data_IF_427511829871
#
_entry.id   IF_427511829871
#
_cell.length_a   1.000
_cell.length_b   1.000
_cell.length_c   1.000
_cell.angle_alpha   90.00
_cell.angle_beta   90.00
_cell.angle_gamma   90.00
#
_symmetry.space_group_name_H-M   'P 1'
#
loop_
_entity.id
_entity.type
_entity.pdbx_description
1 polymer ?
#
# COMPACT_ATOMS: atom_id res chain seq x y z
N UNK A 1 -5.76 17.22 4.82
CA UNK A 1 -4.79 16.74 5.18
C UNK A 1 -3.82 15.91 4.15
N UNK A 2 -2.26 16.32 4.07
CA UNK A 2 -1.69 15.63 2.44
C UNK A 2 -1.71 15.15 3.19
N UNK A 3 -1.45 13.29 2.32
CA UNK A 3 -1.59 12.25 2.47
C UNK A 3 -0.72 11.60 1.93
N UNK A 4 0.19 10.55 1.84
CA UNK A 4 0.96 9.43 1.05
C UNK A 4 0.22 7.94 1.15
N UNK A 5 -0.13 7.13 0.53
CA UNK A 5 -0.12 6.31 0.55
C UNK A 5 0.60 5.15 0.44
N UNK A 6 0.70 4.17 1.11
CA UNK A 6 1.36 2.73 0.55
C UNK A 6 0.63 2.09 -0.31
N UNK A 7 1.56 1.58 -0.99
CA UNK A 7 0.48 1.42 -2.15
C UNK A 7 1.67 -0.12 -2.45
N UNK A 8 1.15 -1.57 -2.52
CA UNK A 8 1.42 -2.71 -2.71
C UNK A 8 0.89 -3.36 -4.05
N UNK A 9 0.36 -2.35 -5.06
CA UNK A 9 -0.48 -2.76 -6.35
C UNK A 9 -1.41 -3.21 -6.58
N UNK A 10 -1.94 -3.83 -4.71
CA UNK A 10 -3.09 -5.02 -5.05
C UNK A 10 -4.81 -4.26 -5.06
N UNK A 11 -5.72 -5.01 -4.97
CA UNK A 11 -6.87 -4.36 -4.69
C UNK A 11 -7.11 -3.80 -3.34
N UNK A 12 -6.49 -4.00 -2.04
CA UNK A 12 -6.56 -3.35 -1.33
C UNK A 12 -6.06 -1.35 -1.09
N UNK A 13 -4.90 -1.42 -1.82
CA UNK A 13 -4.43 -0.33 -2.10
C UNK A 13 -5.29 0.47 -2.91
N UNK A 14 -5.46 -0.22 -4.13
CA UNK A 14 -5.99 0.61 -4.72
C UNK A 14 -8.03 1.10 -4.33
N UNK A 15 -8.21 0.24 -3.60
CA UNK A 15 -9.63 0.49 -3.43
C UNK A 15 -9.32 1.41 -1.88
N UNK A 16 -8.16 1.89 -1.00
CA UNK A 16 -8.21 2.57 -0.06
C UNK A 16 -7.65 3.98 -0.78
N UNK A 17 -7.49 4.08 -2.18
CA UNK A 17 -7.03 4.81 -2.59
C UNK A 17 -8.31 5.72 -3.06
N UNK A 18 -9.51 4.59 -3.78
CA UNK A 18 -10.69 5.38 -3.61
C UNK A 18 -11.55 6.05 -2.90
N UNK A 19 -11.38 4.98 -1.65
CA UNK A 19 -12.28 5.71 -0.32
C UNK A 19 -11.71 6.89 -0.04
N UNK A 20 -10.48 6.95 0.36
CA UNK A 20 -9.83 8.62 0.65
C UNK A 20 -9.73 9.27 -0.32
N UNK A 21 -9.88 9.19 -1.63
CA UNK A 21 -10.65 10.26 -2.79
C UNK A 21 -11.83 11.01 -2.12
N UNK A 22 -13.13 10.13 -1.30
CA UNK A 22 -14.12 10.31 -1.34
C UNK A 22 -14.08 11.16 -0.33
N UNK A 23 -13.06 11.59 0.54
CA UNK A 23 -12.58 12.36 2.33
C UNK A 23 -12.34 13.55 1.58
N UNK A 24 -13.37 14.57 1.82
CA UNK A 24 -12.61 15.90 1.76
C UNK A 24 -11.93 16.59 2.20
N UNK A 25 -11.26 15.99 3.28
CA UNK A 25 -9.96 16.28 4.02
C UNK A 25 -8.79 16.04 4.35
N UNK A 26 -9.15 14.86 3.10
CA UNK A 26 -8.07 14.16 2.48
C UNK A 26 -7.33 14.27 1.34
N UNK A 27 -6.03 14.98 1.20
CA UNK A 27 -5.50 14.84 -0.33
C UNK A 27 -4.33 14.07 -0.30
N UNK A 28 -4.41 12.91 -1.34
CA UNK A 28 -3.87 12.12 -1.60
C UNK A 28 -2.73 12.82 -2.09
N UNK A 29 -1.73 12.82 -2.03
CA UNK A 29 -0.04 13.63 -3.16
C UNK A 29 0.64 13.08 -3.21
N UNK A 30 0.63 11.53 -3.18
CA UNK A 30 1.52 10.45 -3.55
C UNK A 30 1.28 9.11 -3.16
N UNK A 31 2.24 8.45 -3.65
CA UNK A 31 2.25 6.94 -3.38
C UNK A 31 3.89 6.57 -3.03
N UNK A 32 3.45 5.33 -1.94
CA UNK A 32 4.96 4.91 -1.51
C UNK A 32 5.01 3.62 -2.08
N UNK A 33 5.66 2.67 -2.08
CA UNK A 33 6.87 1.57 -2.14
C UNK A 33 7.54 0.93 -2.12
N UNK A 34 8.00 -0.13 -1.51
CA UNK A 34 9.33 -0.51 -1.65
C UNK A 34 10.13 -1.96 -2.60
N UNK A 35 10.49 -1.48 -3.02
CA UNK A 35 11.35 -2.39 -4.05
C UNK A 35 12.12 -3.37 -3.77
N UNK A 36 12.58 -4.34 -3.82
CA UNK A 36 13.84 -5.30 -3.85
C UNK A 36 15.11 -4.99 -4.89
N UNK A 37 16.23 -4.24 -4.57
CA UNK A 37 17.21 -3.60 -5.14
C UNK A 37 17.26 -4.71 -6.64
N UNK A 38 17.57 -5.81 -5.98
CA UNK A 38 17.96 -6.85 -6.12
C UNK A 38 17.32 -7.75 -7.76
N UNK A 39 16.06 -7.36 -7.57
CA UNK A 39 14.95 -7.79 -8.37
C UNK A 39 13.91 -6.94 -9.26
N UNK A 40 14.24 -5.79 -8.57
CA UNK A 40 13.44 -5.03 -8.89
C UNK A 40 11.65 -5.13 -9.58
N UNK A 41 11.37 -5.69 -7.93
CA UNK A 41 10.18 -6.14 -7.44
C UNK A 41 10.07 -5.49 -6.49
N UNK A 42 8.36 -5.26 -6.09
CA UNK A 42 7.67 -4.89 -4.84
C UNK A 42 8.57 -6.17 -3.72
N UNK A 43 8.84 -5.55 -2.83
CA UNK A 43 9.72 -6.90 -1.63
C UNK A 43 8.51 -7.63 -0.97
N UNK A 44 7.73 -7.58 -1.25
CA UNK A 44 6.34 -8.28 -0.38
C UNK A 44 5.21 -8.94 -1.55
N UNK A 45 5.42 -8.62 -2.95
CA UNK A 45 3.94 -8.89 -3.36
C UNK A 45 4.77 -9.12 -4.95
N UNK A 46 6.12 -8.61 -4.87
CA UNK A 46 6.77 -9.82 -6.30
C UNK A 46 6.29 -9.09 -7.78
N UNK A 47 5.20 -7.94 -7.95
CA UNK A 47 5.33 -7.08 -8.48
C UNK A 47 6.38 -6.64 -9.38
N UNK A 48 6.34 -6.45 -10.90
CA UNK A 48 8.05 -5.65 -10.98
C UNK A 48 7.22 -3.84 -11.27
N UNK A 49 8.26 -3.40 -11.15
CA UNK A 49 8.34 -2.03 -10.64
C UNK A 49 7.43 -1.30 -11.81
N UNK A 50 7.65 -0.95 -13.17
CA UNK A 50 7.20 -0.69 -14.19
C UNK A 50 5.72 -1.07 -14.34
N UNK A 51 5.01 -1.85 -13.46
CA UNK A 51 3.55 -2.27 -13.40
C UNK A 51 2.96 -1.31 -12.43
N UNK A 52 3.59 -1.08 -11.37
CA UNK A 52 3.75 0.05 -10.15
C UNK A 52 3.69 1.22 -10.42
N UNK A 53 4.29 1.67 -11.44
CA UNK A 53 4.80 2.79 -12.05
C UNK A 53 3.90 3.17 -12.85
N UNK A 54 3.45 2.39 -13.79
CA UNK A 54 1.76 2.85 -14.60
C UNK A 54 1.08 2.47 -13.89
N UNK A 55 0.57 1.56 -13.03
CA UNK A 55 -0.49 2.18 -11.96
C UNK A 55 -0.69 3.52 -11.21
N UNK A 56 0.82 3.87 -10.60
CA UNK A 56 0.39 5.44 -10.40
C UNK A 56 0.23 6.28 -11.49
N UNK A 57 0.42 6.67 -12.50
CA UNK A 57 0.47 7.23 -13.68
C UNK A 57 -0.84 7.10 -13.94
N UNK A 58 -1.51 6.33 -14.43
CA UNK A 58 -2.71 6.12 -13.92
C UNK A 58 -3.62 6.61 -13.52
N UNK A 59 -3.18 6.21 -12.01
CA UNK A 59 -3.97 7.37 -11.25
C UNK A 59 -4.11 8.37 -10.18
N UNK A 60 -2.35 9.14 -11.77
CA UNK A 60 -2.15 10.71 -11.86
C UNK A 60 -1.85 10.96 -10.61
N UNK A 61 -0.69 10.12 -10.04
CA UNK A 61 0.10 10.49 -8.66
C UNK A 61 1.37 10.06 -9.00
N UNK A 62 2.72 11.00 -8.23
CA UNK A 62 3.55 10.56 -7.84
C UNK A 62 3.75 9.38 -6.99
N UNK A 63 4.71 8.68 -7.44
CA UNK A 63 5.53 7.37 -6.63
C UNK A 63 6.52 7.48 -6.52
N UNK A 64 7.18 7.01 -5.17
CA UNK A 64 7.82 7.13 -4.37
C UNK A 64 8.09 5.50 -4.05
N UNK A 65 9.60 5.45 -4.96
CA UNK A 65 9.94 3.89 -5.00
C UNK A 65 11.16 4.10 -3.58
N UNK A 66 11.11 3.44 -2.96
CA UNK A 66 11.94 2.94 -1.85
C UNK A 66 13.07 1.49 -2.15
N UNK A 67 14.43 1.98 -2.55
CA UNK A 67 15.32 0.57 -3.14
C UNK A 67 15.53 0.30 -1.24
N UNK A 68 15.47 -1.20 -1.30
CA UNK A 68 15.68 -1.90 0.11
C UNK A 68 16.84 -3.27 -0.38
N UNK A 69 17.30 -3.57 0.36
CA UNK A 69 18.77 -4.86 0.11
C UNK A 69 17.82 -6.22 0.01
N UNK A 70 18.88 -7.18 -0.64
CA UNK A 70 18.28 -8.51 -0.48
C UNK A 70 19.57 -9.25 -0.61
N UNK A 71 19.39 -10.60 1.47
CA UNK A 71 17.88 -9.94 2.06
C UNK A 71 17.88 -8.68 2.91
N UNK A 72 16.69 -8.21 3.24
CA UNK A 72 16.98 -7.30 4.01
C UNK A 72 16.38 -7.52 5.07
N UNK A 73 17.33 -7.21 6.43
CA UNK A 73 17.08 -6.96 7.46
C UNK A 73 16.11 -5.82 7.94
N UNK A 74 14.92 -6.24 9.01
CA UNK A 74 14.11 -5.52 9.75
C UNK A 74 14.66 -3.88 10.00
N UNK A 75 15.89 -4.29 10.26
CA UNK A 75 16.15 -2.79 11.01
C UNK A 75 17.01 -1.98 9.69
N UNK A 76 17.11 -2.44 8.46
CA UNK A 76 18.05 -1.79 7.49
C UNK A 76 16.48 -1.05 6.51
N UNK A 77 15.00 -2.05 6.64
CA UNK A 77 14.00 -1.41 6.06
C UNK A 77 13.41 -0.46 6.66
N UNK A 78 13.22 -0.22 7.97
CA UNK A 78 13.21 0.45 9.24
C UNK A 78 13.59 1.86 8.89
N UNK A 79 15.41 1.56 8.97
CA UNK A 79 16.30 2.67 8.43
C UNK A 79 15.63 3.83 7.25
N UNK A 80 15.21 2.74 5.97
CA UNK A 80 14.92 3.58 4.80
C UNK A 80 13.41 4.09 4.64
N UNK A 81 12.59 3.40 5.47
CA UNK A 81 11.09 3.73 5.82
C UNK A 81 11.69 5.23 6.59
N UNK A 82 12.23 4.98 7.94
CA UNK A 82 12.18 6.46 9.17
C UNK A 82 13.14 7.52 8.25
N UNK A 83 13.83 7.49 7.24
CA UNK A 83 14.67 8.47 6.27
C UNK A 83 13.70 8.98 5.56
N UNK A 84 12.77 8.33 5.01
CA UNK A 84 11.72 8.55 3.90
C UNK A 84 11.09 9.28 4.83
N UNK A 85 10.37 9.33 5.82
CA UNK A 85 9.47 9.68 6.73
C UNK A 85 9.89 10.77 7.14
N UNK A 86 10.66 11.10 7.73
CA UNK A 86 11.69 12.35 7.97
C UNK A 86 11.30 13.31 7.33
N UNK A 87 11.75 13.03 5.88
CA UNK A 87 11.99 14.01 4.37
C UNK A 87 10.79 14.44 4.16
N UNK A 88 9.61 13.65 4.55
CA UNK A 88 8.37 13.99 4.01
C UNK A 88 7.43 14.61 4.89
N UNK A 89 7.88 14.68 6.31
CA UNK A 89 7.01 15.42 7.60
C UNK A 89 7.68 16.66 7.59
N UNK A 90 9.49 17.17 7.37
CA UNK A 90 9.47 18.32 6.61
C UNK A 90 9.21 18.94 5.22
N UNK A 91 8.69 18.23 4.51
CA UNK A 91 7.58 18.88 3.22
C UNK A 91 6.36 19.21 3.29
N UNK A 92 5.96 18.97 4.76
CA UNK A 92 4.80 19.25 5.52
C UNK A 92 3.36 18.31 5.20
N UNK A 93 3.99 16.40 4.81
CA UNK A 93 3.00 15.37 4.59
C UNK A 93 2.43 15.16 6.08
N UNK A 94 1.29 15.11 6.32
CA UNK A 94 0.46 15.13 7.46
C UNK A 94 0.21 13.84 8.27
N UNK A 95 -0.10 13.29 6.83
CA UNK A 95 -0.34 11.16 7.48
C UNK A 95 0.08 10.59 6.38
N UNK A 96 -0.17 9.43 7.04
CA UNK A 96 0.55 7.92 5.80
C UNK A 96 -0.60 7.25 5.51
N UNK A 97 -1.44 6.83 5.07
CA UNK A 97 -2.67 5.77 4.74
C UNK A 97 -2.33 4.97 4.37
N UNK A 98 -2.90 3.67 4.90
CA UNK A 98 -2.54 2.06 4.67
C UNK A 98 -3.73 1.30 4.13
N UNK A 99 -3.91 0.34 2.75
CA UNK A 99 -4.70 -0.41 3.01
C UNK A 99 -4.90 -1.60 3.61
N UNK A 100 -4.63 -2.02 5.19
CA UNK A 100 -4.59 -2.97 6.27
C UNK A 100 -6.09 -3.34 6.35
N UNK A 101 -6.62 -4.32 6.59
CA UNK A 101 -7.99 -4.57 6.98
C UNK A 101 -8.34 -4.90 8.53
N UNK A 102 -7.62 -5.93 8.78
CA UNK A 102 -7.88 -6.58 9.96
C UNK A 102 -6.97 -7.02 10.82
N UNK A 103 -5.59 -6.96 10.44
CA UNK A 103 -4.43 -7.65 10.97
C UNK A 103 -3.81 -6.44 11.80
N UNK A 104 -4.21 -6.99 13.56
CA UNK A 104 -4.29 -6.10 14.62
C UNK A 104 -2.51 -5.70 15.12
N UNK A 105 -1.83 -6.63 14.62
CA UNK A 105 -0.26 -6.92 14.93
C UNK A 105 0.55 -6.00 13.80
N UNK A 106 -0.11 -5.97 12.83
CA UNK A 106 0.63 -5.59 11.64
C UNK A 106 -0.20 -3.69 11.53
N UNK A 107 -1.23 -3.76 12.11
CA UNK A 107 -1.85 -2.27 12.37
C UNK A 107 -0.77 -1.39 13.41
N UNK A 108 -0.67 -2.43 14.71
CA UNK A 108 0.23 -1.84 15.61
C UNK A 108 1.56 -0.89 15.69
N UNK A 109 2.14 -2.12 14.90
CA UNK A 109 3.27 -2.14 14.20
C UNK A 109 3.23 -0.81 13.63
N UNK A 110 2.66 -0.81 12.26
CA UNK A 110 2.65 1.06 11.88
C UNK A 110 2.72 2.24 12.61
N UNK A 111 1.61 1.60 13.22
CA UNK A 111 1.42 3.04 14.30
C UNK A 111 2.20 3.13 15.61
N UNK A 112 3.19 1.92 15.87
CA UNK A 112 4.17 1.93 16.48
C UNK A 112 5.06 2.95 15.80
N UNK A 113 5.75 2.64 14.35
CA UNK A 113 6.37 3.00 13.60
C UNK A 113 6.05 4.87 13.20
N UNK A 114 5.29 4.83 13.07
CA UNK A 114 4.65 6.60 13.06
C UNK A 114 4.64 7.35 14.52
N UNK A 115 4.42 6.84 15.39
CA UNK A 115 4.48 7.85 16.70
C UNK A 115 5.45 8.29 16.82
N UNK A 116 5.69 9.60 17.01
CA UNK A 116 5.97 10.57 16.94
C UNK A 116 6.98 11.19 16.20
N UNK A 117 6.61 10.95 15.17
CA UNK A 117 7.30 11.21 13.39
C UNK A 117 6.40 12.77 13.24
N UNK A 118 4.46 12.84 13.65
CA UNK A 118 4.25 13.75 13.33
C UNK A 118 2.71 13.60 12.08
N UNK A 119 3.27 12.33 11.81
CA UNK A 119 2.42 11.50 10.30
C UNK A 119 1.39 10.61 11.45
N UNK A 120 -0.12 11.13 10.42
CA UNK A 120 -1.13 10.67 11.63
C UNK A 120 -1.38 9.12 10.56
N UNK A 121 -1.19 7.99 11.04
CA UNK A 121 -1.82 6.91 10.36
C UNK A 121 -3.04 6.81 9.65
N UNK A 122 -3.37 6.05 8.40
CA UNK A 122 -5.23 6.33 8.46
C UNK A 122 -5.08 4.77 8.25
N UNK A 123 -6.25 4.37 8.13
CA UNK A 123 -6.42 2.84 7.78
C UNK A 123 -8.03 2.97 7.39
N UNK A 124 -8.17 3.55 5.70
CA UNK A 124 -9.91 3.82 5.68
C UNK A 124 -10.65 2.69 5.53
N UNK A 125 -9.82 1.11 5.32
CA UNK A 125 -10.50 -0.22 5.19
C UNK A 125 -10.92 -0.82 6.35
N UNK A 126 -10.28 -0.54 7.45
CA UNK A 126 -9.94 -1.28 8.64
C UNK A 126 -11.30 -1.39 9.53
N UNK A 127 -11.27 -2.69 9.87
CA UNK A 127 -12.61 -3.33 10.20
C UNK A 127 -14.24 -3.78 9.51
N UNK A 128 -13.82 -3.29 8.26
CA UNK A 128 -15.20 -3.73 7.35
C UNK A 128 -14.93 -4.95 7.11
N UNK A 129 -15.90 -5.55 6.78
CA UNK A 129 -16.36 -7.03 6.43
C UNK A 129 -15.72 -7.05 5.27
N UNK A 130 -15.13 -8.50 5.43
CA UNK A 130 -14.15 -8.44 3.74
C UNK A 130 -15.26 -9.12 2.95
N UNK A 131 -16.10 -9.72 3.14
CA UNK A 131 -17.07 -10.61 1.95
C UNK A 131 -17.99 -9.14 1.48
N UNK A 132 -18.27 -8.92 2.52
CA UNK A 132 -18.98 -7.34 2.22
C UNK A 132 -17.94 -6.27 1.19
N UNK A 133 -16.48 -6.12 2.07
CA UNK A 133 -15.66 -5.11 1.07
C UNK A 133 -15.63 -5.40 -0.46
N UNK A 134 -15.41 -6.89 -1.18
CA UNK A 134 -14.85 -7.58 -1.74
C UNK A 134 -15.94 -7.12 -2.95
N UNK A 135 -17.34 -7.23 -2.60
CA UNK A 135 -18.79 -7.45 -2.96
C UNK A 135 -18.48 -5.47 -3.51
N UNK A 136 -18.70 -4.97 -2.51
CA UNK A 136 -18.48 -3.47 -2.84
C UNK A 136 -17.67 -2.97 -3.66
N UNK A 137 -16.26 -3.63 -3.69
CA UNK A 137 -15.38 -3.58 -4.93
C UNK A 137 -15.46 -3.73 -6.05
N UNK A 138 -16.39 -5.11 -6.46
CA UNK A 138 -16.53 -5.57 -7.49
C UNK A 138 -17.75 -4.38 -8.14
N UNK A 139 -18.85 -4.35 -7.33
CA UNK A 139 -19.92 -3.67 -7.67
C UNK A 139 -19.34 -2.51 -8.16
N UNK A 140 -18.34 -1.48 -7.55
CA UNK A 140 -17.58 -0.49 -8.03
C UNK A 140 -16.67 0.14 -8.87
N UNK A 141 -16.44 -1.11 -9.72
CA UNK A 141 -15.86 -1.40 -10.74
C UNK A 141 -14.40 -1.46 -10.65
N UNK A 142 -14.19 -2.05 -9.44
CA UNK A 142 -12.64 -3.13 -9.19
C UNK A 142 -11.94 -4.18 -9.65
N UNK A 143 -11.54 -3.51 -11.20
CA UNK A 143 -11.07 -5.15 -11.61
C UNK A 143 -9.68 -5.39 -11.08
N UNK A 144 -9.65 -6.96 -10.71
CA UNK A 144 -8.11 -7.33 -9.89
C UNK A 144 -8.12 -8.45 -11.08
N UNK A 145 -6.79 -8.95 -11.13
CA UNK A 145 -6.17 -9.89 -11.48
C UNK A 145 -5.58 -10.79 -9.84
N UNK A 146 -6.02 -12.14 -9.95
CA UNK A 146 -5.16 -13.28 -8.93
C UNK A 146 -4.12 -13.63 -9.36
N UNK A 147 -3.25 -12.99 -9.24
CA UNK A 147 -1.31 -13.32 -9.56
C UNK A 147 -0.81 -14.05 -8.39
N UNK A 148 -1.17 -14.49 -7.44
CA UNK A 148 -0.68 -15.85 -6.71
C UNK A 148 -1.77 -16.19 -5.97
N UNK A 149 -1.47 -17.54 -5.78
CA UNK A 149 -2.58 -18.46 -5.11
C UNK A 149 -2.38 -19.61 -3.95
N UNK A 150 -2.55 -19.96 -3.29
CA UNK A 150 -2.48 -21.59 -2.57
C UNK A 150 -3.30 -22.35 -3.32
N UNK A 151 -2.22 -22.88 -3.65
CA UNK A 151 -3.53 -24.30 -4.56
C UNK A 151 -3.74 -25.13 -3.13
N UNK A 152 -3.93 -25.09 -1.89
CA UNK A 152 -4.07 -25.43 -1.04
C UNK A 152 -5.71 -25.77 -0.81
N UNK A 153 -5.80 -23.98 -0.77
CA UNK A 153 -7.29 -23.46 -0.66
C UNK A 153 -7.63 -23.19 -1.71
N UNK A 154 -7.20 -22.96 -3.05
CA UNK A 154 -8.41 -22.41 -4.22
C UNK A 154 -7.58 -23.21 -5.35
N UNK A 155 -8.49 -23.88 -6.37
CA UNK A 155 -7.58 -24.50 -7.54
C UNK A 155 -7.12 -23.50 -8.34
N UNK A 156 -5.88 -24.13 -9.36
CA UNK A 156 -4.73 -23.98 -9.90
C UNK A 156 -5.49 -22.48 -11.00
N UNK A 157 -6.54 -23.28 -11.16
CA UNK A 157 -6.78 -22.45 -12.91
C UNK A 157 -7.71 -20.77 -12.23
N UNK A 158 -7.84 -20.68 -11.03
CA UNK A 158 -7.83 -19.44 -10.53
C UNK A 158 -6.52 -18.09 -10.82
N UNK A 159 -5.42 -18.95 -11.26
CA UNK A 159 -3.87 -18.27 -11.06
C UNK A 159 -4.42 -17.28 -12.46
N UNK A 160 -4.28 -15.62 -12.69
CA UNK A 160 -4.53 -15.28 -14.13
C UNK A 160 -5.88 -15.02 -14.16
N UNK A 161 -6.84 -15.41 -13.30
CA UNK A 161 -8.30 -14.70 -13.31
C UNK A 161 -8.41 -13.70 -13.35
N UNK A 162 -9.43 -12.51 -13.92
CA UNK A 162 -9.89 -11.37 -13.51
C UNK A 162 -11.03 -11.35 -12.00
#
# INVERSE_FOLDING_TARGET
MQTLLSWSSGKDSAWALHMLRQQPDVAVVGLVTTVNAAFDRVAMHGVRRTLVEAQAEAAGLPLHVLAIPHPCPNAEYERVMGEFVARQVAKGIQAMAFGDLFLEDIRRYREAKLAGTGLTPLFPLWGIETTGLARTMIDGGLEAYLACIDPRKLPKRFAGRR
#
